data_IF_964257830548
#
_entry.id   IF_964257830548
#
_cell.length_a   1.000
_cell.length_b   1.000
_cell.length_c   1.000
_cell.angle_alpha   90.00
_cell.angle_beta   90.00
_cell.angle_gamma   90.00
#
_symmetry.space_group_name_H-M   'P 1'
#
loop_
_entity.id
_entity.type
_entity.pdbx_description
1 polymer ?
#
# COMPACT_ATOMS: atom_id res chain seq x y z
N UNK A 1 2.28 4.11 -15.68
CA UNK A 1 3.29 2.93 -15.94
C UNK A 1 3.49 1.66 -15.33
N UNK A 2 3.51 0.60 -15.92
CA UNK A 2 3.71 -0.73 -15.06
C UNK A 2 4.77 -1.11 -15.45
N UNK A 3 6.19 -1.22 -15.17
CA UNK A 3 7.60 -2.04 -14.96
C UNK A 3 6.89 -3.18 -15.30
N UNK A 4 7.59 -4.15 -16.68
CA UNK A 4 7.75 -5.42 -16.39
C UNK A 4 7.56 -6.56 -15.71
N UNK A 5 8.32 -5.92 -14.73
CA UNK A 5 9.10 -6.89 -13.62
C UNK A 5 8.57 -6.84 -12.52
N UNK A 6 7.46 -5.95 -12.24
CA UNK A 6 6.15 -5.80 -11.17
C UNK A 6 5.58 -6.79 -10.91
N UNK A 7 4.73 -7.06 -9.72
CA UNK A 7 3.75 -8.44 -10.03
C UNK A 7 2.86 -7.49 -9.64
N UNK A 8 1.85 -7.56 -10.10
CA UNK A 8 0.37 -6.89 -9.92
C UNK A 8 -0.48 -7.96 -9.69
N UNK A 9 -1.42 -8.50 -8.79
CA UNK A 9 -2.20 -9.03 -8.83
C UNK A 9 -3.60 -9.35 -9.31
N UNK A 10 -4.46 -10.33 -10.06
CA UNK A 10 -5.29 -9.38 -11.36
C UNK A 10 -6.67 -8.40 -10.16
N UNK A 11 -6.69 -8.69 -9.42
CA UNK A 11 -7.72 -7.75 -8.46
C UNK A 11 -7.36 -6.76 -8.08
N UNK A 12 -6.07 -6.28 -7.79
CA UNK A 12 -5.24 -4.74 -7.44
C UNK A 12 -6.58 -4.02 -8.38
N UNK A 13 -6.64 -2.49 -7.68
CA UNK A 13 -7.12 -1.80 -8.25
C UNK A 13 -6.53 -0.65 -8.52
N UNK A 14 -5.63 -0.91 -9.63
CA UNK A 14 -4.52 0.19 -10.05
C UNK A 14 -5.58 1.33 -10.37
N UNK A 15 -5.19 2.49 -10.84
CA UNK A 15 -5.72 3.55 -11.73
C UNK A 15 -4.60 3.69 -12.74
N UNK A 16 -4.93 4.37 -13.85
CA UNK A 16 -4.19 4.25 -15.08
C UNK A 16 -2.97 5.05 -14.88
N UNK A 17 -2.80 5.82 -14.26
CA UNK A 17 -1.95 7.06 -14.13
C UNK A 17 -0.83 6.40 -13.36
N UNK A 18 -1.04 5.76 -12.52
CA UNK A 18 -0.23 5.53 -10.91
C UNK A 18 1.30 4.74 -12.03
N UNK A 19 2.08 4.94 -11.40
CA UNK A 19 3.73 4.54 -11.67
C UNK A 19 4.13 3.16 -10.85
N UNK A 20 4.05 2.26 -11.20
CA UNK A 20 4.89 0.76 -10.33
C UNK A 20 6.07 0.18 -11.26
N UNK A 21 7.87 0.69 -10.00
CA UNK A 21 8.37 0.48 -9.94
C UNK A 21 9.07 -0.90 -10.04
N UNK A 22 10.34 -1.43 -11.09
CA UNK A 22 10.85 -3.07 -11.14
C UNK A 22 10.21 -3.71 -9.83
N UNK A 23 9.89 -4.73 -9.95
CA UNK A 23 10.12 -5.62 -8.28
C UNK A 23 9.36 -5.44 -7.58
N UNK A 24 8.45 -4.05 -7.56
CA UNK A 24 7.18 -3.80 -7.06
C UNK A 24 6.64 -5.34 -7.08
N UNK A 25 5.63 -5.00 -5.56
CA UNK A 25 4.15 -6.56 -5.41
C UNK A 25 3.36 -5.68 -5.27
N UNK A 26 2.22 -5.84 -5.73
CA UNK A 26 0.68 -5.25 -5.37
C UNK A 26 -0.33 -6.20 -5.19
N UNK A 27 -0.75 -6.79 -3.98
CA UNK A 27 -1.44 -7.71 -3.81
C UNK A 27 -2.70 -7.93 -4.16
N UNK A 28 -3.82 -8.47 -4.53
CA UNK A 28 -5.86 -8.90 -4.76
C UNK A 28 -6.07 -7.65 -4.08
N UNK A 29 -5.96 -6.98 -2.78
CA UNK A 29 -7.19 -6.25 -2.04
C UNK A 29 -6.45 -4.99 -1.85
N UNK A 30 -5.54 -4.32 -2.72
CA UNK A 30 -5.18 -3.08 -2.99
C UNK A 30 -6.08 -2.19 -3.70
N UNK A 31 -6.00 -0.82 -3.21
CA UNK A 31 -6.60 0.06 -4.52
C UNK A 31 -5.96 1.26 -3.88
N UNK A 32 -5.04 1.62 -5.48
CA UNK A 32 -4.24 2.84 -5.81
C UNK A 32 -4.60 3.91 -6.47
N UNK A 33 -4.61 4.91 -5.94
CA UNK A 33 -5.34 5.84 -6.09
C UNK A 33 -4.44 6.44 -7.83
N UNK A 34 -4.98 7.58 -8.30
CA UNK A 34 -4.08 8.47 -9.00
C UNK A 34 -3.12 8.80 -8.70
N UNK A 35 -1.94 9.11 -9.80
CA UNK A 35 -0.99 9.77 -9.59
C UNK A 35 0.18 9.08 -8.51
N UNK A 36 -0.31 7.64 -7.86
CA UNK A 36 0.84 7.25 -7.34
C UNK A 36 1.74 6.71 -7.93
N UNK A 37 2.99 6.79 -6.98
CA UNK A 37 4.57 6.21 -7.68
C UNK A 37 4.85 5.09 -6.42
N UNK A 38 5.10 3.91 -7.02
CA UNK A 38 5.79 2.72 -6.26
C UNK A 38 6.87 2.63 -6.80
N UNK A 39 7.96 2.58 -5.96
CA UNK A 39 9.44 2.79 -6.23
C UNK A 39 9.63 0.59 -6.26
N UNK A 40 10.80 0.54 -6.50
CA UNK A 40 11.34 -0.31 -6.37
C UNK A 40 10.81 -1.46 -5.45
N UNK A 41 11.03 -2.86 -5.76
CA UNK A 41 11.09 -3.81 -4.36
C UNK A 41 10.01 -3.05 -2.93
N UNK A 42 8.87 -2.20 -3.75
CA UNK A 42 7.72 -1.94 -2.70
C UNK A 42 6.76 -3.00 -2.84
N UNK A 43 6.35 -3.65 -1.63
CA UNK A 43 5.38 -4.46 -0.99
C UNK A 43 4.32 -3.48 -0.86
N UNK A 44 2.83 -3.27 -1.24
CA UNK A 44 1.52 -2.87 -1.17
C UNK A 44 0.77 -4.32 -0.71
N UNK A 45 -0.01 -4.76 0.33
CA UNK A 45 -0.51 -5.64 0.74
C UNK A 45 -1.54 -5.50 1.45
N UNK A 46 -2.53 -6.84 1.97
CA UNK A 46 -3.78 -6.34 2.56
C UNK A 46 -4.96 -6.05 2.35
N UNK A 47 -5.89 -5.57 3.24
CA UNK A 47 -7.04 -4.52 2.62
C UNK A 47 -6.41 -3.11 2.84
N UNK A 48 -6.05 -2.70 1.91
CA UNK A 48 -5.25 -1.44 1.77
C UNK A 48 -5.83 -0.22 0.86
N UNK A 49 -6.18 1.01 1.36
CA UNK A 49 -7.10 1.56 0.36
C UNK A 49 -5.81 3.10 0.28
N UNK A 50 -5.58 3.46 -1.14
CA UNK A 50 -4.78 4.69 -0.90
C UNK A 50 -4.75 5.91 -1.92
N UNK A 51 -5.32 6.82 -1.33
CA UNK A 51 -5.79 7.94 -2.07
C UNK A 51 -4.54 8.47 -3.09
N UNK A 52 -4.33 9.39 -3.82
CA UNK A 52 -3.81 9.85 -5.19
C UNK A 52 -2.23 10.73 -4.63
N UNK A 53 -1.41 10.39 -5.61
CA UNK A 53 -0.49 11.25 -5.52
C UNK A 53 0.82 10.86 -4.26
N UNK A 54 0.59 9.40 -3.59
CA UNK A 54 1.06 9.05 -2.83
C UNK A 54 2.77 8.68 -3.30
N UNK A 55 3.89 8.80 -3.07
CA UNK A 55 4.96 7.96 -2.95
C UNK A 55 5.48 7.49 -1.99
N UNK A 56 5.90 5.71 -3.01
CA UNK A 56 6.68 4.86 -1.89
C UNK A 56 7.76 4.43 -2.60
N UNK A 57 8.57 4.72 -1.91
CA UNK A 57 10.25 4.95 -2.08
C UNK A 57 10.72 3.22 -1.86
N UNK A 58 11.83 2.46 -2.00
CA UNK A 58 12.06 1.55 -2.29
C UNK A 58 11.93 0.87 -0.88
N UNK A 59 11.39 -0.76 -1.06
CA UNK A 59 11.40 -1.69 -0.38
C UNK A 59 10.73 -1.14 1.08
N UNK A 60 9.98 -0.44 0.85
CA UNK A 60 8.41 -0.53 1.45
C UNK A 60 7.58 -1.44 1.69
N UNK A 61 7.36 -1.73 2.89
CA UNK A 61 6.06 -2.85 2.63
C UNK A 61 4.19 -2.03 3.90
N UNK A 62 3.35 -2.19 2.77
CA UNK A 62 2.10 -1.19 3.61
C UNK A 62 0.86 -1.64 3.20
N UNK A 63 0.25 -2.03 4.19
CA UNK A 63 -1.16 -2.99 4.48
C UNK A 63 -0.44 -4.35 5.13
N UNK A 64 0.19 -4.89 5.89
CA UNK A 64 0.75 -6.02 6.31
C UNK A 64 0.44 -6.28 7.11
N UNK A 65 -0.24 -7.74 8.17
CA UNK A 65 -0.57 -8.23 8.95
C UNK A 65 -0.21 -7.29 10.28
N UNK A 66 -1.32 -7.25 11.17
CA UNK A 66 -0.33 -6.32 12.84
C UNK A 66 0.47 -7.57 12.91
N UNK A 67 1.24 -6.48 13.83
CA UNK A 67 2.07 -6.92 14.92
C UNK A 67 1.81 -7.81 15.91
N UNK A 68 0.72 -7.62 16.46
CA UNK A 68 -0.24 -7.98 17.30
C UNK A 68 -0.18 -9.47 17.77
N UNK A 69 -0.15 -10.08 18.72
CA UNK A 69 0.30 -11.78 18.79
C UNK A 69 -1.63 -12.36 19.09
N UNK A 70 -2.15 -11.02 19.31
CA UNK A 70 -3.62 -11.74 19.50
C UNK A 70 -4.61 -11.68 17.76
N UNK A 71 -4.03 -11.34 16.76
CA UNK A 71 -4.75 -10.99 15.71
C UNK A 71 -4.76 -12.66 15.14
N UNK A 72 -5.80 -12.80 14.39
CA UNK A 72 -6.25 -13.95 13.97
C UNK A 72 -6.49 -14.35 12.47
N UNK A 73 -5.83 -13.35 12.05
CA UNK A 73 -5.93 -13.14 10.69
C UNK A 73 -7.35 -12.54 9.48
N UNK A 74 -7.80 -11.83 10.45
CA UNK A 74 -9.23 -10.81 10.06
C UNK A 74 -8.78 -10.01 9.14
N UNK A 75 -9.88 -9.89 8.51
CA UNK A 75 -9.62 -8.85 7.38
C UNK A 75 -9.55 -7.52 7.49
N UNK A 76 -8.50 -7.29 8.61
CA UNK A 76 -8.54 -5.52 8.87
C UNK A 76 -7.74 -4.82 8.14
N UNK A 77 -7.98 -3.43 8.12
CA UNK A 77 -7.42 -2.33 6.86
C UNK A 77 -6.22 -1.35 7.23
N UNK A 78 -6.36 -0.97 6.31
CA UNK A 78 -5.13 0.38 5.98
C UNK A 78 -5.60 1.23 5.39
N UNK A 79 -6.17 2.35 5.80
CA UNK A 79 -6.53 3.52 4.63
C UNK A 79 -5.38 4.75 4.84
N UNK A 80 -4.78 5.09 3.64
CA UNK A 80 -3.96 6.14 3.42
C UNK A 80 -4.84 7.41 2.25
N UNK A 81 -4.78 8.41 2.90
CA UNK A 81 -5.36 10.00 2.35
C UNK A 81 -4.22 9.84 0.93
N UNK A 82 -4.01 11.46 0.85
CA UNK A 82 -3.14 12.14 -0.46
C UNK A 82 -1.73 12.44 -0.35
N UNK A 83 -1.04 12.61 -1.37
CA UNK A 83 0.07 13.46 -1.29
C UNK A 83 1.04 12.90 -0.32
N UNK A 84 1.09 11.56 0.45
CA UNK A 84 2.04 11.24 1.11
C UNK A 84 3.37 10.94 0.78
N UNK A 85 4.47 11.08 1.23
CA UNK A 85 5.76 10.30 1.19
C UNK A 85 6.10 9.38 2.32
N UNK A 86 6.49 7.98 1.61
CA UNK A 86 6.93 7.25 2.40
C UNK A 86 8.15 6.86 1.91
N UNK A 87 9.03 6.95 3.08
CA UNK A 87 10.80 6.89 2.83
C UNK A 87 10.72 5.55 2.99
N UNK A 88 12.37 4.78 2.00
CA UNK A 88 12.59 3.90 2.20
C UNK A 88 12.45 2.90 3.12
N UNK A 89 12.18 1.59 3.42
CA UNK A 89 12.15 0.71 3.78
C UNK A 89 10.81 0.93 5.21
N UNK A 90 10.10 2.06 5.01
CA UNK A 90 8.82 2.33 5.77
C UNK A 90 7.84 1.21 5.81
N UNK A 91 7.36 0.69 6.99
CA UNK A 91 6.69 -0.44 7.23
C UNK A 91 5.62 0.26 7.90
N UNK A 92 4.36 -0.27 7.42
CA UNK A 92 2.98 0.20 7.92
C UNK A 92 2.08 -0.99 7.87
N UNK A 93 1.30 -1.58 9.13
CA UNK A 93 0.69 -2.01 9.39
C UNK A 93 -1.03 -1.99 9.59
N UNK A 94 -1.85 -2.69 9.14
CA UNK A 94 -2.98 -2.89 9.15
C UNK A 94 -3.84 -3.06 10.33
N UNK A 95 -4.82 -2.69 11.33
CA UNK A 95 -5.69 -2.27 11.97
C UNK A 95 -5.55 -3.75 12.88
N UNK A 96 -5.40 -4.37 14.23
CA UNK A 96 -5.77 -5.14 14.73
C UNK A 96 -7.57 -5.78 14.72
N UNK A 97 -7.95 -5.30 14.48
CA UNK A 97 -9.20 -5.00 14.69
C UNK A 97 -10.61 -4.63 13.79
N UNK A 98 -11.49 -5.35 13.61
CA UNK A 98 -12.00 -5.22 12.59
C UNK A 98 -13.45 -3.50 12.33
N UNK A 99 -13.04 -3.26 13.71
CA UNK A 99 -14.10 -1.58 13.65
C UNK A 99 -13.27 -0.13 13.59
N UNK A 100 -11.81 -0.65 13.15
CA UNK A 100 -10.95 0.88 12.92
C UNK A 100 -10.32 0.04 11.90
N UNK A 101 -9.39 1.47 11.21
CA UNK A 101 -8.25 1.00 10.49
C UNK A 101 -7.39 1.87 11.11
N UNK A 102 -5.98 1.36 10.35
CA UNK A 102 -5.40 1.90 10.67
C UNK A 102 -4.76 3.26 9.51
N UNK A 103 -4.86 4.42 10.14
CA UNK A 103 -5.00 5.82 9.00
C UNK A 103 -4.16 6.86 9.18
N UNK A 104 -3.92 6.70 7.95
CA UNK A 104 -2.56 7.85 7.52
C UNK A 104 -3.44 9.00 6.95
N UNK A 105 -3.02 10.39 7.25
CA UNK A 105 -3.74 11.38 6.40
C UNK A 105 -3.08 11.73 5.41
N UNK A 106 -3.40 13.15 4.73
CA UNK A 106 -2.75 13.58 3.79
C UNK A 106 -1.54 14.62 3.95
N UNK A 107 -0.32 14.42 2.68
CA UNK A 107 0.56 15.48 2.84
C UNK A 107 1.50 15.18 3.89
N UNK A 108 1.90 13.89 4.32
CA UNK A 108 2.67 13.64 5.37
C UNK A 108 4.25 12.87 4.76
N UNK A 109 5.12 13.39 5.35
CA UNK A 109 6.64 13.09 5.03
C UNK A 109 7.26 11.77 6.16
#
# INVERSE_FOLDING_TARGET
MIHPTAIVQKNAQIHDSAEIGPYAIIDEHVTLGADCVVGPHAHLTGHTTIGSGNRFHTGCVIGDAPQDVKYDGEPTRLTIGDGNTFREHVTIHRSNTLEEDTRIGSENM
#
